data_IF_628153244251
#
_entry.id   IF_628153244251
#
_cell.length_a   1.000
_cell.length_b   1.000
_cell.length_c   1.000
_cell.angle_alpha   90.00
_cell.angle_beta   90.00
_cell.angle_gamma   90.00
#
_symmetry.space_group_name_H-M   'P 1'
#
loop_
_entity.id
_entity.type
_entity.pdbx_description
1 polymer ?
#
# COMPACT_ATOMS: atom_id res chain seq x y z
N UNK A 1 18.98 -16.05 2.04
CA UNK A 1 18.29 -16.82 3.29
C UNK A 1 17.13 -17.32 3.12
N UNK A 2 16.81 -18.85 2.63
CA UNK A 2 15.45 -19.48 2.10
C UNK A 2 14.81 -20.17 3.00
N UNK A 3 13.85 -19.05 3.49
CA UNK A 3 12.69 -19.61 4.47
C UNK A 3 12.23 -20.88 3.67
N UNK A 4 12.64 -21.93 4.36
CA UNK A 4 12.05 -23.10 4.26
C UNK A 4 11.11 -23.55 5.13
N UNK A 5 10.02 -23.53 5.32
CA UNK A 5 9.14 -23.99 6.20
C UNK A 5 7.66 -24.67 5.18
N UNK A 6 7.45 -25.84 4.93
CA UNK A 6 6.65 -26.24 4.33
C UNK A 6 4.95 -25.57 4.21
N UNK A 7 4.63 -25.12 3.59
CA UNK A 7 3.50 -24.40 3.72
C UNK A 7 3.02 -23.27 3.56
N UNK A 8 4.09 -22.07 4.48
CA UNK A 8 3.87 -20.89 3.87
C UNK A 8 5.13 -20.03 3.08
N UNK A 9 6.21 -21.20 3.06
CA UNK A 9 7.49 -20.85 2.33
C UNK A 9 7.25 -20.92 0.30
N UNK A 10 5.99 -22.12 0.28
CA UNK A 10 5.56 -22.18 -1.01
C UNK A 10 4.57 -20.80 -1.73
N UNK A 11 3.80 -20.43 -0.96
CA UNK A 11 2.57 -18.94 -0.91
C UNK A 11 3.81 -18.13 -1.24
N UNK A 12 4.39 -17.54 -0.45
CA UNK A 12 5.57 -16.73 -0.20
C UNK A 12 6.52 -16.37 -1.77
N UNK A 13 6.99 -17.58 -2.06
CA UNK A 13 7.94 -18.00 -2.89
C UNK A 13 7.15 -17.88 -4.75
N UNK A 14 5.88 -17.63 -4.57
CA UNK A 14 4.98 -17.65 -5.90
C UNK A 14 4.46 -16.23 -6.36
N UNK A 15 4.23 -15.35 -5.60
CA UNK A 15 3.43 -13.97 -5.79
C UNK A 15 4.65 -13.01 -6.57
N UNK A 16 4.56 -12.77 -7.46
CA UNK A 16 5.39 -11.68 -8.18
C UNK A 16 4.69 -10.26 -7.60
N UNK A 17 3.85 -9.95 -7.38
CA UNK A 17 3.50 -8.29 -6.81
C UNK A 17 2.74 -8.67 -5.50
N UNK A 18 2.43 -7.69 -4.50
CA UNK A 18 1.75 -7.39 -3.38
C UNK A 18 1.18 -6.10 -3.33
N UNK A 19 0.01 -5.93 -2.90
CA UNK A 19 -0.51 -5.35 -2.47
C UNK A 19 -0.40 -4.23 -1.34
N UNK A 20 -0.44 -3.80 -0.06
CA UNK A 20 -0.65 -3.37 0.46
C UNK A 20 -0.87 -1.67 1.14
N UNK A 21 -1.95 -1.43 1.80
CA UNK A 21 -1.76 -0.05 2.63
C UNK A 21 -1.46 0.04 3.81
N UNK A 22 -1.21 1.35 4.26
CA UNK A 22 -1.19 1.64 5.81
C UNK A 22 -2.30 1.67 6.41
N UNK A 23 -2.87 0.78 7.45
CA UNK A 23 -4.10 0.27 8.35
C UNK A 23 -4.27 2.28 9.26
N UNK A 24 -3.20 2.52 9.54
CA UNK A 24 -2.52 3.81 10.40
C UNK A 24 -1.82 4.60 9.83
N UNK A 25 -1.69 5.93 9.87
CA UNK A 25 -1.16 6.45 9.71
C UNK A 25 -0.03 7.52 11.13
N UNK A 26 -0.76 6.65 11.98
CA UNK A 26 0.06 7.11 13.69
C UNK A 26 0.00 6.44 14.54
N UNK A 27 -0.30 5.04 13.66
CA UNK A 27 0.53 4.21 14.79
C UNK A 27 2.16 3.81 15.05
N UNK A 28 2.66 3.54 16.14
CA UNK A 28 3.79 3.44 16.07
C UNK A 28 4.09 2.16 16.80
N UNK A 29 4.74 1.49 16.98
CA UNK A 29 5.47 0.53 17.57
C UNK A 29 7.25 0.84 17.94
N UNK A 30 7.67 1.35 19.42
CA UNK A 30 8.65 1.72 19.86
C UNK A 30 9.49 0.65 19.50
N UNK A 31 10.58 0.80 19.48
CA UNK A 31 12.15 0.17 19.38
C UNK A 31 12.21 -0.67 20.84
N UNK A 32 12.17 -1.78 20.99
CA UNK A 32 12.32 -2.76 22.62
C UNK A 32 11.75 -4.03 22.10
N UNK A 33 10.80 -4.64 22.86
CA UNK A 33 10.09 -6.40 22.97
C UNK A 33 8.97 -5.59 22.16
N UNK A 34 7.98 -6.68 21.08
CA UNK A 34 7.27 -6.70 20.57
C UNK A 34 6.23 -7.39 21.06
N UNK A 35 5.41 -7.18 21.46
CA UNK A 35 4.46 -7.90 21.87
C UNK A 35 2.83 -8.28 20.79
N UNK A 36 1.99 -9.01 21.05
CA UNK A 36 1.19 -9.59 20.76
C UNK A 36 -0.20 -8.17 20.45
N UNK A 37 0.02 -8.01 21.80
CA UNK A 37 -1.01 -6.38 21.86
C UNK A 37 -0.53 -5.72 20.70
N UNK A 38 0.72 -5.05 20.09
CA UNK A 38 1.23 -3.94 19.45
C UNK A 38 0.86 -4.76 17.91
N UNK A 39 0.59 -5.83 17.82
CA UNK A 39 0.27 -6.87 16.12
C UNK A 39 -1.63 -6.20 15.95
N UNK A 40 -1.93 -6.10 17.21
CA UNK A 40 -3.45 -5.60 17.01
C UNK A 40 -3.28 -3.75 16.50
N UNK A 41 -2.40 -3.09 16.89
CA UNK A 41 -2.51 -1.61 16.46
C UNK A 41 -1.79 -1.74 15.24
N UNK A 42 -1.29 -2.48 14.95
CA UNK A 42 -0.19 -2.62 13.86
C UNK A 42 -1.16 -3.05 12.63
N UNK A 43 -2.34 -4.44 13.00
CA UNK A 43 -3.05 -4.63 11.91
C UNK A 43 -4.34 -5.04 12.45
N UNK A 44 -5.38 -4.06 12.91
CA UNK A 44 -6.71 -4.44 13.74
C UNK A 44 -7.54 -5.18 12.27
N UNK A 45 -7.42 -5.25 12.08
CA UNK A 45 -8.61 -6.51 11.04
C UNK A 45 -8.47 -8.02 10.74
N UNK A 46 -9.52 -8.22 10.57
CA UNK A 46 -9.29 -10.02 10.42
C UNK A 46 -9.35 -10.50 9.14
N UNK A 47 -8.11 -9.77 8.07
CA UNK A 47 -8.51 -9.93 6.85
C UNK A 47 -7.19 -11.40 6.58
N UNK A 48 -7.70 -12.35 5.31
CA UNK A 48 -7.11 -13.46 4.86
C UNK A 48 -6.26 -12.64 3.93
N UNK A 49 -4.73 -13.55 3.63
CA UNK A 49 -4.25 -13.12 2.58
C UNK A 49 -4.41 -13.99 1.42
N UNK A 50 -4.79 -13.02 0.54
CA UNK A 50 -5.39 -13.73 -1.23
C UNK A 50 -4.17 -13.66 -2.07
N UNK A 51 -4.03 -14.73 -2.77
CA UNK A 51 -3.26 -14.46 -4.45
C UNK A 51 -4.09 -14.48 -5.16
N UNK A 52 -4.42 -13.38 -5.87
CA UNK A 52 -5.25 -13.38 -7.45
C UNK A 52 -4.40 -12.91 -8.35
N UNK A 53 -5.09 -13.68 -9.44
CA UNK A 53 -4.21 -13.67 -10.86
C UNK A 53 -4.93 -11.93 -11.57
N UNK A 54 -4.07 -11.12 -11.82
CA UNK A 54 -4.23 -10.18 -12.08
C UNK A 54 -3.15 -9.28 -13.66
N UNK A 55 -4.05 -9.00 -14.32
CA UNK A 55 -3.18 -8.50 -15.88
C UNK A 55 -2.22 -7.64 -15.18
N UNK A 56 -1.12 -7.51 -15.93
CA UNK A 56 -0.37 -6.38 -15.72
C UNK A 56 -1.14 -4.69 -15.94
N UNK A 57 -2.30 -4.31 -16.84
CA UNK A 57 -2.56 -3.23 -16.83
C UNK A 57 -3.80 -3.13 -15.56
N UNK A 58 -4.33 -4.17 -15.02
CA UNK A 58 -5.23 -4.16 -14.12
C UNK A 58 -4.60 -3.85 -12.32
N UNK A 59 -3.13 -4.29 -12.02
CA UNK A 59 -2.47 -3.62 -11.51
C UNK A 59 -1.64 -2.06 -11.88
N UNK A 60 -1.86 -2.14 -12.80
CA UNK A 60 -1.05 -0.57 -12.87
C UNK A 60 -2.72 0.63 -12.49
N UNK A 61 -4.01 -0.18 -13.26
CA UNK A 61 -5.24 0.52 -12.75
C UNK A 61 -5.70 0.84 -11.79
N UNK A 62 -5.01 -0.43 -11.21
CA UNK A 62 -5.74 -0.01 -9.02
C UNK A 62 -4.25 0.43 -8.59
N UNK A 63 -3.28 0.72 -8.62
CA UNK A 63 -2.39 1.91 -8.63
C UNK A 63 -2.89 3.04 -8.69
N UNK A 64 -3.25 3.47 -9.88
CA UNK A 64 -3.94 4.63 -10.45
C UNK A 64 -4.46 5.29 -9.55
N UNK A 65 -5.73 4.11 -9.17
CA UNK A 65 -6.73 4.98 -8.38
C UNK A 65 -6.86 5.13 -6.68
N UNK A 66 -5.31 4.00 -6.62
CA UNK A 66 -5.15 4.00 -5.10
C UNK A 66 -3.97 5.53 -5.18
N UNK A 67 -3.17 5.96 -5.58
CA UNK A 67 -2.42 7.09 -5.43
C UNK A 67 -3.30 8.34 -6.02
N UNK A 68 -4.47 8.43 -6.53
CA UNK A 68 -5.53 8.89 -6.60
C UNK A 68 -6.49 9.69 -5.46
N UNK A 69 -6.55 8.67 -4.91
CA UNK A 69 -7.30 8.94 -3.22
C UNK A 69 -6.80 9.36 -1.98
N UNK A 70 -5.34 9.81 -2.09
CA UNK A 70 -4.36 9.92 -1.34
C UNK A 70 -3.22 11.05 -1.81
N UNK A 71 -3.15 10.95 -2.78
CA UNK A 71 -1.92 12.51 -3.61
C UNK A 71 -3.04 13.08 -4.48
N UNK A 72 -2.56 14.16 -4.40
CA UNK A 72 -3.20 15.71 -4.95
C UNK A 72 -2.56 15.44 -6.47
N UNK A 73 -2.83 16.68 -7.17
CA UNK A 73 -2.18 16.48 -8.83
C UNK A 73 -1.49 18.27 -7.97
N UNK A 74 -0.25 18.41 -7.63
CA UNK A 74 0.30 19.22 -7.78
C UNK A 74 0.76 20.18 -8.90
N UNK A 75 0.43 21.64 -8.75
CA UNK A 75 0.32 22.67 -10.21
C UNK A 75 1.52 23.43 -9.42
N UNK A 76 2.28 23.51 -8.41
CA UNK A 76 3.61 23.67 -8.12
C UNK A 76 3.84 23.54 -7.33
N UNK A 77 5.21 23.51 -6.81
CA UNK A 77 6.25 23.23 -5.73
C UNK A 77 5.36 23.57 -4.39
N UNK A 78 4.61 24.76 -3.95
CA UNK A 78 3.79 25.19 -3.09
C UNK A 78 2.54 24.04 -2.41
N UNK A 79 2.04 23.57 -3.13
CA UNK A 79 1.14 23.45 -3.08
C UNK A 79 1.20 21.85 -2.22
N UNK A 80 0.37 21.07 -1.49
CA UNK A 80 0.16 19.74 -0.10
C UNK A 80 0.11 19.17 -1.65
N UNK A 81 0.69 17.45 -1.15
CA UNK A 81 1.40 16.12 -2.07
C UNK A 81 0.32 15.66 -1.69
N UNK A 82 -0.54 15.15 -0.58
CA UNK A 82 -1.42 14.65 0.01
C UNK A 82 -2.70 15.63 0.21
N UNK A 83 -3.60 14.33 0.01
CA UNK A 83 -5.11 15.15 -0.19
C UNK A 83 -5.87 15.30 1.07
N UNK A 84 -6.20 16.48 1.65
CA UNK A 84 -6.64 16.51 2.74
C UNK A 84 -8.54 17.11 2.82
N UNK A 85 -8.77 17.01 4.53
CA UNK A 85 -10.20 17.68 4.15
C UNK A 85 -9.75 18.95 4.35
N UNK A 86 -11.00 19.67 3.73
CA UNK A 86 -11.41 21.15 3.67
C UNK A 86 -11.95 21.51 4.94
N UNK A 87 -12.58 20.98 5.60
CA UNK A 87 -13.76 21.47 6.49
C UNK A 87 -12.82 20.35 7.96
N UNK A 88 -12.99 20.85 8.82
CA UNK A 88 -12.81 20.32 10.21
C UNK A 88 -14.35 19.68 10.67
N UNK A 89 -14.28 18.76 11.11
CA UNK A 89 -15.63 18.03 12.12
C UNK A 89 -16.00 18.66 13.21
N UNK A 90 -16.85 19.13 13.54
CA UNK A 90 -17.02 20.15 14.75
C UNK A 90 -17.22 18.95 16.00
N UNK A 91 -16.30 19.48 16.84
CA UNK A 91 -15.62 18.85 17.85
C UNK A 91 -14.60 18.06 17.07
N UNK A 92 -14.46 18.61 16.49
CA UNK A 92 -12.33 17.45 15.64
C UNK A 92 -11.93 18.21 16.34
N UNK A 93 -10.47 17.44 17.22
CA UNK A 93 -9.24 18.21 17.13
C UNK A 93 -8.11 18.80 16.28
N UNK A 94 -8.14 19.87 16.66
CA UNK A 94 -6.99 20.55 15.45
C UNK A 94 -6.24 20.05 14.49
N UNK A 95 -6.16 18.59 14.50
CA UNK A 95 -5.43 18.10 13.65
C UNK A 95 -5.89 18.14 12.21
N UNK A 96 -5.33 18.15 11.16
CA UNK A 96 -5.23 17.87 9.70
C UNK A 96 -5.34 16.23 9.77
N UNK A 97 -6.46 15.99 8.52
CA UNK A 97 -6.95 14.58 8.54
C UNK A 97 -6.62 14.43 6.73
N UNK A 98 -6.48 13.17 6.67
CA UNK A 98 -6.93 12.60 5.22
C UNK A 98 -8.16 13.30 4.66
N UNK A 99 -8.08 13.04 3.40
CA UNK A 99 -9.52 13.21 2.62
C UNK A 99 -10.38 12.01 2.54
N UNK A 100 -9.28 10.90 2.22
CA UNK A 100 -9.94 9.27 2.21
C UNK A 100 -9.09 8.54 3.34
N UNK A 101 -9.34 7.60 3.76
CA UNK A 101 -9.18 6.55 4.46
C UNK A 101 -7.86 5.90 4.10
N UNK A 102 -6.94 6.05 4.95
CA UNK A 102 -5.47 5.59 4.95
C UNK A 102 -5.25 3.97 4.46
N UNK A 103 -5.99 2.98 4.92
CA UNK A 103 -6.56 1.67 4.43
C UNK A 103 -6.94 1.60 2.76
N UNK A 104 -7.26 2.71 2.27
CA UNK A 104 -7.36 2.41 0.70
C UNK A 104 -6.00 3.17 0.34
N UNK A 105 -4.77 3.64 0.61
CA UNK A 105 -3.93 3.47 0.25
C UNK A 105 -2.46 2.68 -0.40
N UNK A 106 -3.02 1.80 -0.87
CA UNK A 106 -2.15 0.46 -1.46
C UNK A 106 -0.93 0.94 -2.00
N UNK A 107 0.21 0.81 -2.01
CA UNK A 107 1.45 0.37 -2.64
C UNK A 107 1.68 -0.79 -3.28
N UNK A 108 2.63 -0.76 -4.16
CA UNK A 108 3.20 -2.18 -4.73
C UNK A 108 4.65 -2.37 -4.46
N UNK A 109 5.04 -3.82 -3.78
CA UNK A 109 6.16 -4.17 -4.13
C UNK A 109 6.58 -5.01 -4.88
N UNK A 110 7.37 -5.65 -5.48
CA UNK A 110 7.46 -6.35 -6.39
C UNK A 110 7.54 -6.08 -7.59
N UNK A 111 7.65 -4.56 -8.21
CA UNK A 111 7.85 -3.88 -9.46
C UNK A 111 9.05 -2.45 -8.71
N UNK A 112 9.34 -1.71 -9.96
CA UNK A 112 9.90 -0.62 -9.60
C UNK A 112 8.99 0.01 -10.64
N UNK A 113 8.63 1.50 -9.90
CA UNK A 113 7.76 2.22 -10.63
C UNK A 113 7.87 4.06 -9.87
N UNK A 114 7.26 4.91 -10.71
CA UNK A 114 7.52 6.25 -10.32
C UNK A 114 5.84 7.00 -10.28
N UNK A 115 5.52 7.84 -9.07
CA UNK A 115 4.23 8.10 -9.28
C UNK A 115 4.18 10.08 -9.06
N UNK A 116 4.04 10.18 -10.54
CA UNK A 116 4.20 11.89 -11.07
C UNK A 116 3.19 12.66 -10.82
N UNK A 117 3.16 13.47 -9.63
CA UNK A 117 2.61 14.17 -8.72
C UNK A 117 1.83 15.38 -9.62
N UNK A 118 3.09 15.91 -11.17
CA UNK A 118 1.78 17.09 -11.42
C UNK A 118 1.05 16.77 -12.25
N UNK A 119 1.22 15.14 -12.52
CA UNK A 119 0.17 14.25 -13.87
C UNK A 119 -1.42 13.86 -13.18
N UNK A 120 -2.38 14.51 -13.87
CA UNK A 120 -3.77 14.21 -13.66
C UNK A 120 -3.91 12.57 -13.33
N UNK A 121 -5.46 12.61 -12.78
CA UNK A 121 -5.67 10.96 -12.29
C UNK A 121 -5.53 10.50 -13.74
N UNK A 122 -5.34 8.64 -13.40
CA UNK A 122 -5.02 7.64 -14.43
C UNK A 122 -3.95 7.95 -15.34
N UNK A 123 -2.60 8.99 -15.09
CA UNK A 123 -1.78 9.12 -15.76
C UNK A 123 -0.06 9.04 -14.38
N UNK A 124 -0.61 9.19 -13.30
CA UNK A 124 0.80 9.56 -12.03
C UNK A 124 1.85 7.79 -12.15
N UNK A 125 0.78 6.19 -13.20
CA UNK A 125 2.24 5.60 -12.96
C UNK A 125 2.76 5.24 -13.74
N UNK A 126 4.06 5.30 -13.55
CA UNK A 126 4.99 4.74 -14.82
C UNK A 126 5.61 3.19 -14.21
N UNK A 127 5.35 2.31 -14.22
CA UNK A 127 5.97 0.81 -13.90
C UNK A 127 6.89 1.11 -14.89
N UNK A 128 8.09 0.78 -14.36
CA UNK A 128 9.70 0.60 -14.96
C UNK A 128 10.04 -0.98 -15.32
N UNK A 129 9.92 -1.65 -14.30
CA UNK A 129 10.37 -3.39 -14.07
C UNK A 129 9.55 -3.60 -12.84
N UNK A 130 9.87 -5.12 -12.83
CA UNK A 130 9.89 -5.86 -11.91
C UNK A 130 11.10 -5.77 -11.33
N UNK A 131 10.84 -5.99 -9.90
CA UNK A 131 11.71 -5.42 -9.08
C UNK A 131 13.13 -6.32 -8.76
N UNK A 132 12.94 -7.49 -9.73
CA UNK A 132 14.21 -8.30 -9.96
C UNK A 132 14.89 -7.99 -11.42
N UNK A 133 14.50 -6.68 -11.74
CA UNK A 133 15.12 -6.33 -12.91
C UNK A 133 14.32 -6.92 -14.67
N UNK A 134 13.49 -7.51 -13.97
CA UNK A 134 13.23 -8.13 -15.32
C UNK A 134 11.98 -6.98 -15.99
N UNK A 135 11.42 -7.10 -17.34
CA UNK A 135 10.19 -6.46 -17.83
C UNK A 135 8.92 -6.42 -17.53
N UNK A 136 8.37 -5.31 -17.11
CA UNK A 136 7.07 -5.79 -17.17
C UNK A 136 5.94 -5.13 -18.10
N UNK A 137 5.42 -6.23 -18.41
CA UNK A 137 4.17 -6.22 -19.46
C UNK A 137 2.95 -5.85 -18.67
N UNK A 138 2.21 -5.37 -19.73
CA UNK A 138 0.39 -4.97 -19.38
C UNK A 138 -0.61 -5.79 -19.75
N UNK A 139 0.14 -6.93 -20.70
CA UNK A 139 -0.78 -7.85 -20.74
C UNK A 139 -0.34 -9.42 -20.06
N UNK A 140 0.69 -9.37 -19.35
CA UNK A 140 0.75 -10.80 -18.58
C UNK A 140 0.31 -10.71 -17.35
N UNK A 141 -0.25 -11.86 -16.90
CA UNK A 141 -1.03 -12.33 -15.97
C UNK A 141 0.18 -12.52 -14.94
N UNK A 142 -0.25 -11.81 -13.96
CA UNK A 142 0.66 -11.54 -12.43
C UNK A 142 -0.42 -12.41 -11.74
N UNK A 143 0.55 -12.87 -10.42
CA UNK A 143 0.14 -13.44 -9.10
C UNK A 143 -0.02 -12.23 -7.98
N UNK A 144 -0.83 -12.42 -7.65
CA UNK A 144 -0.83 -10.26 -6.56
C UNK A 144 -1.09 -11.02 -5.52
N UNK A 145 -0.54 -10.59 -4.27
CA UNK A 145 -0.45 -11.23 -3.06
C UNK A 145 -1.38 -9.40 -2.20
N UNK A 146 -2.59 -10.01 -1.98
CA UNK A 146 -3.14 -8.68 -1.44
C UNK A 146 -4.13 -8.89 -0.12
N UNK A 147 -5.05 -8.37 0.81
CA UNK A 147 -5.93 -9.21 1.86
C UNK A 147 -7.27 -9.12 1.61
N UNK A 148 -7.90 -9.85 1.87
CA UNK A 148 -9.37 -10.32 1.24
C UNK A 148 -10.22 -9.40 1.53
N UNK A 149 -10.05 -8.22 2.02
CA UNK A 149 -11.10 -7.06 2.09
C UNK A 149 -10.91 -6.27 0.88
N UNK A 150 -9.26 -5.92 0.28
CA UNK A 150 -9.37 -5.65 -1.35
C UNK A 150 -9.71 -6.83 -2.37
N UNK A 151 -9.30 -8.01 -2.11
CA UNK A 151 -9.86 -9.04 -3.46
C UNK A 151 -11.46 -9.47 -3.09
N UNK A 152 -11.93 -8.78 -2.24
CA UNK A 152 -13.57 -8.96 -2.41
C UNK A 152 -13.99 -7.50 -2.93
N UNK A 153 -13.07 -6.80 -3.21
CA UNK A 153 -13.80 -5.28 -3.75
C UNK A 153 -14.01 -4.24 -3.01
N UNK A 154 -13.63 -4.11 -1.46
CA UNK A 154 -13.29 -3.49 -0.99
C UNK A 154 -12.26 -2.07 -0.88
N UNK A 155 -12.82 -0.84 -0.93
CA UNK A 155 -12.35 -0.05 -1.38
C UNK A 155 -12.15 0.12 -2.79
N UNK A 156 -12.82 -0.54 -3.41
CA UNK A 156 -13.43 -0.21 -5.13
C UNK A 156 -11.50 -0.21 -6.37
N UNK A 157 -10.47 -0.30 -5.81
CA UNK A 157 -9.22 -0.50 -6.35
C UNK A 157 -9.39 -1.50 -7.36
N UNK A 158 -9.92 -2.65 -7.27
CA UNK A 158 -9.84 -3.75 -8.35
C UNK A 158 -11.23 -3.61 -8.92
N UNK A 159 -12.49 -2.98 -8.32
CA UNK A 159 -13.74 -2.94 -9.28
C UNK A 159 -13.55 -1.63 -10.26
N UNK A 160 -13.56 -0.20 -9.94
CA UNK A 160 -14.02 0.84 -10.77
C UNK A 160 -12.57 1.38 -11.03
N UNK A 161 -11.26 0.87 -10.09
CA UNK A 161 -9.77 1.06 -10.63
C UNK A 161 -9.58 0.16 -11.68
N UNK A 162 -9.52 -0.94 -11.44
CA UNK A 162 -8.78 -1.94 -12.33
C UNK A 162 -9.98 -2.38 -13.68
N UNK A 163 -10.97 -2.04 -12.80
CA UNK A 163 -12.20 -2.33 -13.86
C UNK A 163 -13.23 -3.90 -13.83
N UNK A 164 -12.49 -4.57 -13.23
CA UNK A 164 -12.73 -5.78 -12.74
C UNK A 164 -14.10 -6.03 -12.53
N UNK A 165 -14.98 -6.45 -12.92
CA UNK A 165 -16.67 -6.91 -12.50
C UNK A 165 -16.67 -7.60 -11.26
N UNK A 166 -17.65 -6.87 -10.60
CA UNK A 166 -17.39 -7.40 -8.97
C UNK A 166 -18.05 -9.37 -8.80
N UNK A 167 -18.50 -10.00 -9.73
CA UNK A 167 -18.65 -11.05 -9.26
C UNK A 167 -17.75 -11.88 -10.36
N UNK A 168 -16.75 -11.06 -11.21
CA UNK A 168 -15.42 -12.13 -11.69
C UNK A 168 -14.90 -12.35 -10.32
N UNK A 169 -14.54 -11.40 -9.13
CA UNK A 169 -13.15 -10.96 -8.36
C UNK A 169 -12.84 -12.68 -8.03
N UNK A 170 -14.12 -13.43 -7.58
CA UNK A 170 -13.92 -14.95 -6.92
C UNK A 170 -13.64 -15.41 -7.79
N UNK A 171 -13.34 -15.61 -8.94
CA UNK A 171 -12.77 -15.96 -9.64
C UNK A 171 -11.38 -16.55 -10.35
N UNK A 172 -11.36 -14.74 -9.34
CA UNK A 172 -8.95 -14.36 -9.76
C UNK A 172 -8.66 -14.88 -8.30
N UNK A 173 -9.15 -15.35 -7.54
CA UNK A 173 -8.36 -16.21 -6.37
C UNK A 173 -7.67 -17.27 -6.83
N UNK A 174 -6.45 -17.34 -6.60
CA UNK A 174 -5.76 -18.29 -6.64
C UNK A 174 -5.53 -19.77 -5.13
N UNK A 175 -5.57 -18.53 -4.26
CA UNK A 175 -5.19 -19.03 -3.14
C UNK A 175 -5.80 -18.26 -1.89
N UNK A 176 -5.97 -18.54 -0.61
CA UNK A 176 -6.36 -17.69 0.29
C UNK A 176 -5.77 -18.45 1.70
N UNK A 177 -5.20 -17.54 2.49
CA UNK A 177 -4.57 -18.33 3.86
C UNK A 177 -5.98 -18.68 4.73
N UNK A 178 -5.85 -19.84 5.48
CA UNK A 178 -6.73 -19.92 6.94
C UNK A 178 -6.71 -19.50 7.85
N UNK A 179 -5.96 -18.87 8.33
CA UNK A 179 -5.56 -17.60 9.08
C UNK A 179 -5.16 -16.11 8.48
N UNK A 180 -5.55 -15.16 9.48
CA UNK A 180 -5.44 -13.69 9.34
C UNK A 180 -4.16 -13.17 9.14
N UNK A 181 -3.65 -12.47 8.30
CA UNK A 181 -2.63 -11.61 8.14
C UNK A 181 -1.76 -10.91 9.76
N UNK A 182 -2.46 -10.67 10.43
CA UNK A 182 -1.83 -10.77 11.58
C UNK A 182 -1.01 -12.20 12.58
N UNK A 183 -1.60 -13.07 12.13
CA UNK A 183 -1.76 -14.26 12.55
C UNK A 183 -0.11 -14.52 12.07
N UNK A 184 -0.12 -14.41 10.78
CA UNK A 184 1.22 -14.58 9.85
C UNK A 184 2.25 -13.42 10.01
N UNK A 185 1.80 -12.25 10.25
CA UNK A 185 2.70 -11.07 10.62
C UNK A 185 3.40 -11.64 12.56
N UNK A 186 2.60 -12.54 13.40
CA UNK A 186 3.42 -12.52 14.56
C UNK A 186 4.28 -14.08 14.11
N UNK A 187 3.85 -14.34 13.25
CA UNK A 187 4.75 -16.34 12.95
C UNK A 187 6.31 -15.59 12.58
N UNK A 188 6.14 -14.43 11.55
CA UNK A 188 7.32 -13.46 10.96
C UNK A 188 8.14 -13.21 11.90
N UNK A 189 7.59 -12.70 12.61
CA UNK A 189 8.74 -11.74 13.91
C UNK A 189 9.08 -12.50 14.95
N UNK A 190 8.52 -13.75 15.13
CA UNK A 190 8.93 -14.70 16.14
C UNK A 190 9.60 -15.15 15.08
N UNK A 191 9.83 -15.59 14.31
CA UNK A 191 11.06 -16.69 13.43
C UNK A 191 11.75 -15.97 12.81
N UNK A 192 11.74 -14.30 13.38
CA UNK A 192 13.17 -13.15 12.90
C UNK A 192 14.25 -13.30 13.98
N UNK A 193 12.92 -12.99 15.23
CA UNK A 193 13.63 -12.77 16.57
C UNK A 193 13.58 -11.01 16.57
N UNK A 194 14.37 -10.40 15.94
CA UNK A 194 14.91 -9.33 15.90
C UNK A 194 14.40 -8.55 14.21
N UNK A 195 13.54 -7.58 14.28
CA UNK A 195 12.87 -7.07 12.48
C UNK A 195 13.83 -5.47 13.07
N UNK A 196 14.29 -5.12 11.62
CA UNK A 196 14.72 -3.78 11.14
C UNK A 196 14.05 -3.47 10.11
N UNK A 197 13.01 -2.71 10.38
CA UNK A 197 11.95 -2.11 9.26
C UNK A 197 12.56 -0.88 8.66
N UNK A 198 12.89 -1.72 7.02
CA UNK A 198 13.33 -0.69 5.96
C UNK A 198 12.29 -0.22 5.06
N UNK A 199 12.29 0.87 4.42
CA UNK A 199 11.88 1.15 2.84
C UNK A 199 12.58 0.07 1.86
N UNK A 200 11.50 -0.21 1.10
CA UNK A 200 12.43 -2.01 0.02
C UNK A 200 12.96 -0.42 -1.19
N UNK A 201 12.04 0.97 -1.15
CA UNK A 201 13.02 1.61 -2.60
C UNK A 201 12.40 1.14 -3.98
N UNK A 202 11.21 0.14 -4.13
CA UNK A 202 11.07 0.37 -5.40
C UNK A 202 9.55 0.94 -5.84
N UNK A 203 9.56 2.22 -5.10
CA UNK A 203 8.68 3.51 -5.74
C UNK A 203 9.38 4.93 -5.28
N UNK A 204 9.22 5.45 -5.89
CA UNK A 204 8.96 7.11 -5.87
C UNK A 204 8.43 7.96 -6.03
N UNK A 205 8.13 9.30 -5.30
CA UNK A 205 7.37 10.29 -5.71
C UNK A 205 8.18 11.08 -6.82
N UNK A 206 7.53 11.87 -8.08
CA UNK A 206 8.09 12.88 -8.92
C UNK A 206 7.14 14.16 -9.07
N UNK A 207 8.55 15.06 -9.62
CA UNK A 207 10.05 15.24 -9.61
C UNK A 207 9.73 15.46 -7.91
N UNK A 208 11.07 15.38 -7.64
CA UNK A 208 11.40 15.00 -6.37
C UNK A 208 11.81 16.67 -5.94
N UNK A 209 11.92 17.75 -6.80
CA UNK A 209 12.32 19.18 -6.01
C UNK A 209 10.72 19.67 -5.39
N UNK A 210 10.08 19.09 -6.25
CA UNK A 210 8.44 19.56 -6.17
C UNK A 210 7.70 18.79 -4.45
N UNK A 211 8.25 17.55 -4.57
CA UNK A 211 8.10 16.47 -3.52
C UNK A 211 8.56 16.46 -2.05
N UNK A 212 9.76 17.07 -2.23
CA UNK A 212 10.44 17.30 -0.78
C UNK A 212 9.88 18.27 -0.20
N UNK A 213 10.24 18.97 -0.48
CA UNK A 213 9.08 20.04 0.24
C UNK A 213 7.90 20.00 0.48
N UNK A 214 7.21 19.86 -0.14
CA UNK A 214 5.60 18.87 0.06
C UNK A 214 5.54 18.16 0.94
N UNK A 215 6.33 17.33 0.99
CA UNK A 215 6.34 16.26 1.93
C UNK A 215 6.89 16.47 3.60
N UNK A 216 7.75 17.57 3.69
CA UNK A 216 7.96 18.19 4.77
C UNK A 216 7.00 19.21 5.26
N UNK A 217 5.89 20.37 4.44
CA UNK A 217 4.92 20.71 4.74
C UNK A 217 3.93 19.43 5.27
N UNK A 218 3.41 18.86 4.66
CA UNK A 218 2.73 18.12 4.90
C UNK A 218 2.91 16.71 6.22
N UNK A 219 3.70 16.59 6.46
CA UNK A 219 4.52 16.08 7.89
C UNK A 219 3.79 16.90 8.81
N UNK A 220 4.66 18.39 8.59
CA UNK A 220 4.11 19.24 9.55
C UNK A 220 2.82 19.97 9.94
N UNK A 221 2.27 19.55 8.95
CA UNK A 221 0.45 19.73 8.93
C UNK A 221 0.14 18.42 9.47
N UNK A 222 0.41 17.14 9.18
CA UNK A 222 -0.13 16.45 9.67
C UNK A 222 -0.07 16.05 11.49
N UNK A 223 1.32 16.00 11.81
CA UNK A 223 1.80 16.11 12.97
C UNK A 223 2.38 17.26 14.23
N UNK A 224 2.35 18.29 13.19
CA UNK A 224 2.52 19.60 14.43
C UNK A 224 4.40 19.70 13.77
N UNK A 225 4.99 20.81 13.83
CA UNK A 225 6.51 20.83 13.50
C UNK A 225 7.10 20.18 14.81
N UNK A 226 8.48 19.54 14.09
CA UNK A 226 9.08 18.55 14.58
C UNK A 226 10.32 19.61 15.33
N UNK A 227 9.92 19.89 16.25
CA UNK A 227 10.81 20.32 17.60
C UNK A 227 12.70 19.71 17.75
N UNK A 228 13.55 20.24 17.06
CA UNK A 228 14.97 19.90 16.90
C UNK A 228 15.03 19.92 17.94
#
# INVERSE_FOLDING_TARGET
DRLRSRGLGDVYKRQDISLAAPLSYDTEINKGDVFVSDMFNLYKYENMLYTMKLSGKEVKDALEMSYNLWTNQMKSADDHLLLFRKQRREGATDRASFQNFSFNFDSAAGIIYTVDVIKPKGEKITIISMADGTPFSMDKMYKVALNSYRGNGGGELLTKGAGIPQDELKGRILFSTDKDLRYYLMQYIEKKGVIEPHALGQWKFIPEEWVEPAAKRDYEYLFGKVEK
#
